data_IF_560846137663
#
_entry.id   IF_560846137663
#
_cell.length_a   1.000
_cell.length_b   1.000
_cell.length_c   1.000
_cell.angle_alpha   90.00
_cell.angle_beta   90.00
_cell.angle_gamma   90.00
#
_symmetry.space_group_name_H-M   'P 1'
#
loop_
_entity.id
_entity.type
_entity.pdbx_description
1 polymer ?
#
# COMPACT_ATOMS: atom_id res chain seq x y z
N UNK A 1 16.94 0.29 -4.10
CA UNK A 1 16.27 1.05 -5.08
C UNK A 1 15.89 2.15 -4.62
N UNK A 2 15.62 3.03 -5.16
CA UNK A 2 15.11 4.55 -4.66
C UNK A 2 14.25 4.58 -3.51
N UNK A 3 13.24 3.36 -3.30
CA UNK A 3 11.82 3.31 -2.36
C UNK A 3 12.54 2.76 -1.56
N UNK A 4 14.59 2.13 -1.19
CA UNK A 4 14.59 1.32 -0.27
C UNK A 4 14.05 0.26 -0.01
N UNK A 5 13.47 -0.66 -1.19
CA UNK A 5 13.25 -2.44 -0.91
C UNK A 5 15.07 -2.84 -1.67
N UNK A 6 15.68 -3.55 -0.46
CA UNK A 6 17.02 -4.02 -0.80
C UNK A 6 17.06 -4.86 -1.57
N UNK A 7 18.46 -5.18 -2.35
CA UNK A 7 17.75 -6.58 -3.03
C UNK A 7 17.52 -7.76 -2.33
N UNK A 8 17.48 -9.06 -2.76
CA UNK A 8 17.29 -10.36 -1.74
C UNK A 8 18.26 -11.06 -2.59
N UNK A 9 19.49 -11.18 -1.45
CA UNK A 9 20.65 -11.69 -1.59
C UNK A 9 20.34 -13.36 -1.09
N UNK A 10 20.25 -14.66 -1.81
CA UNK A 10 20.22 -15.76 -1.76
C UNK A 10 20.86 -16.61 -0.70
N UNK A 11 20.12 -17.02 0.63
CA UNK A 11 20.97 -17.55 1.31
C UNK A 11 21.73 -18.50 0.49
N UNK A 12 23.19 -19.18 1.22
CA UNK A 12 23.87 -20.40 0.17
C UNK A 12 23.43 -21.42 0.06
N UNK A 13 22.42 -21.57 0.74
CA UNK A 13 21.23 -23.04 1.25
C UNK A 13 19.83 -22.36 1.55
N UNK A 14 19.16 -23.57 0.76
CA UNK A 14 17.68 -23.31 1.13
C UNK A 14 17.03 -22.61 -0.02
N UNK A 15 15.47 -22.51 0.25
CA UNK A 15 14.66 -22.26 -0.71
C UNK A 15 15.08 -20.40 -1.15
N UNK A 16 15.33 -19.55 -2.31
CA UNK A 16 15.60 -18.19 -2.29
C UNK A 16 14.28 -17.33 -2.36
N UNK A 17 14.48 -16.90 -1.12
CA UNK A 17 13.32 -15.69 -1.08
C UNK A 17 12.87 -15.38 -2.02
N UNK A 18 11.52 -14.69 -1.89
CA UNK A 18 10.69 -14.60 -2.87
C UNK A 18 11.03 -12.72 -3.01
N UNK A 19 11.40 -12.69 -4.66
CA UNK A 19 11.58 -11.15 -4.65
C UNK A 19 10.58 -9.86 -4.49
N UNK A 20 11.22 -9.63 -4.01
CA UNK A 20 10.47 -7.79 -3.02
C UNK A 20 9.03 -7.27 -4.21
N UNK A 21 9.35 -7.61 -5.46
CA UNK A 21 7.95 -6.92 -6.30
C UNK A 21 6.98 -7.66 -5.97
N UNK A 22 7.46 -9.44 -6.26
CA UNK A 22 6.41 -9.92 -6.18
C UNK A 22 5.60 -10.10 -4.39
N UNK A 23 5.78 -9.69 -3.35
CA UNK A 23 5.40 -9.70 -2.26
C UNK A 23 4.73 -7.92 -2.08
N UNK A 24 5.26 -7.11 -2.79
CA UNK A 24 4.66 -5.48 -2.78
C UNK A 24 3.37 -5.26 -3.82
N UNK A 25 3.74 -6.39 -4.91
CA UNK A 25 2.33 -6.69 -5.57
C UNK A 25 1.02 -7.06 -4.49
N UNK A 26 1.51 -8.10 -4.25
CA UNK A 26 0.64 -8.63 -2.92
C UNK A 26 -0.17 -7.78 -2.27
N UNK A 27 0.08 -6.61 -1.32
CA UNK A 27 0.11 -5.53 -0.56
C UNK A 27 -0.55 -4.90 -1.80
N UNK A 28 -0.63 -4.52 -2.54
CA UNK A 28 -1.20 -3.34 -3.15
C UNK A 28 -2.75 -4.24 -3.62
N UNK A 29 -2.51 -5.52 -4.17
CA UNK A 29 -3.96 -6.04 -4.28
C UNK A 29 -4.81 -6.23 -2.92
N UNK A 30 -3.93 -6.39 -2.00
CA UNK A 30 -4.58 -6.56 -0.59
C UNK A 30 -5.33 -4.83 -0.07
N UNK A 31 -4.75 -3.97 -0.76
CA UNK A 31 -5.41 -2.81 -0.56
C UNK A 31 -6.60 -1.96 -1.49
N UNK A 32 -6.23 -2.67 -2.73
CA UNK A 32 -7.23 -2.48 -3.31
C UNK A 32 -8.52 -3.04 -3.41
N UNK A 33 -8.34 -4.44 -2.82
CA UNK A 33 -9.77 -5.30 -2.67
C UNK A 33 -9.99 -5.63 -1.03
N UNK A 34 -9.45 -4.60 -0.31
CA UNK A 34 -9.75 -4.59 1.38
C UNK A 34 -9.49 -6.45 1.67
N UNK A 35 -8.53 -6.60 1.71
CA UNK A 35 -8.02 -7.90 2.22
C UNK A 35 -6.39 -7.53 3.12
N UNK A 36 -6.72 -7.38 4.43
CA UNK A 36 -5.84 -6.73 5.36
C UNK A 36 -4.99 -7.70 6.08
N UNK A 37 -5.54 -9.04 5.98
CA UNK A 37 -4.90 -10.24 6.70
C UNK A 37 -3.71 -10.89 6.10
N UNK A 38 -2.79 -11.53 6.03
CA UNK A 38 -1.83 -12.07 5.28
C UNK A 38 -2.05 -13.56 5.28
N UNK A 39 -2.87 -13.88 6.08
CA UNK A 39 -3.76 -15.13 6.12
C UNK A 39 -4.51 -15.63 5.28
N UNK A 40 -5.39 -14.27 4.91
CA UNK A 40 -6.16 -13.91 3.49
C UNK A 40 -5.72 -13.76 2.44
N UNK A 41 -4.59 -12.99 2.14
CA UNK A 41 -3.66 -12.93 1.31
C UNK A 41 -3.16 -14.09 0.61
N UNK A 42 -2.74 -15.31 1.71
CA UNK A 42 -1.82 -16.60 1.41
C UNK A 42 -2.98 -17.03 0.59
N UNK A 43 -4.01 -17.47 0.81
CA UNK A 43 -5.57 -17.95 0.61
C UNK A 43 -5.87 -17.41 -0.84
N UNK A 44 -5.61 -16.18 -1.13
CA UNK A 44 -6.03 -15.16 -2.26
C UNK A 44 -4.76 -16.11 -3.35
N UNK A 45 -4.07 -15.79 -3.28
CA UNK A 45 -2.50 -16.27 -3.80
C UNK A 45 -2.71 -17.89 -4.35
N UNK A 46 -3.00 -18.71 -3.39
CA UNK A 46 -3.37 -19.73 -3.45
C UNK A 46 -4.44 -20.41 -4.58
N UNK A 47 -5.99 -19.23 -4.45
CA UNK A 47 -7.24 -19.96 -5.42
C UNK A 47 -7.61 -18.75 -6.12
N UNK A 48 -7.34 -17.32 -6.28
CA UNK A 48 -7.64 -16.58 -7.03
C UNK A 48 -7.00 -16.03 -8.32
N UNK A 49 -7.45 -16.44 -9.45
CA UNK A 49 -6.53 -16.26 -10.68
C UNK A 49 -5.76 -15.02 -11.12
N UNK A 50 -6.31 -13.70 -10.84
CA UNK A 50 -6.33 -12.42 -11.06
C UNK A 50 -4.60 -12.49 -9.84
N UNK A 51 -4.57 -13.06 -8.50
CA UNK A 51 -3.27 -12.50 -7.65
C UNK A 51 -2.44 -14.27 -8.58
N UNK A 52 -2.68 -15.23 -8.94
CA UNK A 52 -2.19 -16.22 -9.26
C UNK A 52 -1.42 -15.39 -10.67
N UNK A 53 -1.78 -14.55 -11.53
CA UNK A 53 -1.56 -14.02 -12.94
C UNK A 53 -0.01 -12.58 -12.30
N UNK A 54 -0.80 -11.81 -11.31
CA UNK A 54 0.38 -10.81 -10.54
C UNK A 54 1.43 -11.41 -10.48
N UNK A 55 1.22 -12.24 -9.11
CA UNK A 55 2.31 -13.08 -9.13
C UNK A 55 3.60 -13.70 -9.61
N UNK A 56 2.68 -14.38 -10.71
CA UNK A 56 3.34 -15.67 -11.08
C UNK A 56 3.25 -16.36 -10.70
N UNK A 57 2.15 -17.10 -9.83
CA UNK A 57 1.71 -18.41 -9.78
C UNK A 57 2.54 -18.87 -8.60
N UNK A 58 3.24 -17.43 -8.03
CA UNK A 58 3.87 -17.78 -6.43
C UNK A 58 2.53 -17.52 -4.85
N UNK A 59 3.05 -18.63 -4.44
CA UNK A 59 2.01 -18.87 -3.13
C UNK A 59 2.78 -18.75 -1.56
N UNK A 60 3.49 -17.36 -1.56
CA UNK A 60 4.01 -17.40 -0.47
C UNK A 60 3.25 -17.43 0.83
N UNK A 61 3.80 -17.98 2.06
CA UNK A 61 2.95 -18.39 3.19
C UNK A 61 2.86 -17.20 3.99
N UNK A 62 1.77 -16.78 4.82
CA UNK A 62 1.48 -15.92 5.37
C UNK A 62 2.31 -15.41 6.56
N UNK A 63 3.40 -15.81 7.07
CA UNK A 63 4.58 -15.76 7.44
C UNK A 63 5.51 -14.80 6.77
N UNK A 64 5.66 -15.10 5.59
CA UNK A 64 6.20 -14.42 4.64
C UNK A 64 5.99 -13.18 4.48
N UNK A 65 4.70 -13.23 4.18
CA UNK A 65 3.55 -12.00 3.45
C UNK A 65 3.92 -10.77 4.98
N UNK A 66 3.64 -11.47 6.32
CA UNK A 66 3.75 -10.42 7.11
C UNK A 66 5.24 -10.12 7.95
N UNK A 67 6.34 -10.95 7.74
CA UNK A 67 7.50 -10.61 7.62
C UNK A 67 8.02 -9.58 7.00
N UNK A 68 7.42 -9.20 5.34
CA UNK A 68 8.15 -8.84 4.09
C UNK A 68 7.90 -7.35 5.38
N UNK A 69 6.50 -7.26 5.14
CA UNK A 69 6.02 -6.07 5.88
C UNK A 69 6.71 -5.47 7.03
N UNK A 70 6.77 -5.98 8.19
CA UNK A 70 7.96 -5.78 8.86
C UNK A 70 9.06 -5.38 8.93
N UNK A 71 9.94 -6.32 7.95
CA UNK A 71 11.14 -5.60 7.59
C UNK A 71 11.19 -4.26 6.49
N UNK A 72 9.79 -3.91 5.58
CA UNK A 72 9.81 -2.98 4.72
C UNK A 72 8.73 -1.85 4.66
N UNK A 73 8.04 -2.16 6.18
CA UNK A 73 7.21 -0.57 6.31
C UNK A 73 7.88 0.46 5.81
N UNK A 74 8.73 0.87 6.37
CA UNK A 74 8.84 2.14 5.46
C UNK A 74 9.11 2.41 4.00
N UNK A 75 9.96 1.74 3.61
CA UNK A 75 9.73 1.55 1.98
C UNK A 75 8.25 1.35 1.19
N UNK A 76 7.18 0.34 2.13
CA UNK A 76 6.18 0.31 1.29
C UNK A 76 5.23 1.67 1.47
N UNK A 77 5.61 2.42 2.73
CA UNK A 77 5.05 3.53 3.03
C UNK A 77 5.25 4.81 1.89
N UNK A 78 6.57 4.84 2.10
CA UNK A 78 6.95 5.69 0.23
C UNK A 78 6.17 4.90 -1.10
N UNK A 79 6.43 4.04 -1.46
CA UNK A 79 5.51 3.22 -2.29
C UNK A 79 4.05 3.87 -2.32
N UNK A 80 3.40 3.70 -1.71
CA UNK A 80 2.46 3.98 -0.92
C UNK A 80 1.85 6.09 -1.26
N UNK A 81 2.64 6.94 -1.19
CA UNK A 81 3.10 8.21 -1.17
C UNK A 81 3.28 8.21 -2.60
N UNK A 82 4.34 7.84 -3.38
CA UNK A 82 4.24 7.71 -5.01
C UNK A 82 3.53 7.70 -5.56
N UNK A 83 2.50 6.28 -5.27
CA UNK A 83 1.29 5.67 -6.03
C UNK A 83 0.14 6.75 -5.98
N UNK A 84 -0.05 7.28 -4.76
CA UNK A 84 -1.16 8.10 -4.54
C UNK A 84 -0.64 9.82 -5.25
N UNK A 85 0.72 10.14 -5.25
CA UNK A 85 0.74 11.12 -5.93
C UNK A 85 0.89 11.37 -7.02
N UNK A 86 1.77 9.31 -8.02
CA UNK A 86 1.10 9.53 -9.36
C UNK A 86 -0.77 9.90 -9.89
N UNK A 87 -1.16 9.20 -8.98
CA UNK A 87 -2.99 8.96 -9.40
C UNK A 87 -3.22 10.51 -9.77
N UNK A 88 -2.83 11.46 -8.56
CA UNK A 88 -2.59 13.01 -8.73
C UNK A 88 -2.65 13.25 -9.71
N UNK A 89 -1.52 13.16 -9.99
CA UNK A 89 -0.97 13.42 -12.08
C UNK A 89 -1.36 13.43 -13.04
N UNK A 90 -2.25 12.09 -12.57
CA UNK A 90 -3.03 11.60 -13.90
C UNK A 90 -4.56 12.04 -13.69
N UNK A 91 -4.97 12.80 -12.86
CA UNK A 91 -6.14 13.30 -12.49
C UNK A 91 -7.13 12.41 -11.67
N UNK A 92 -6.82 11.14 -11.58
CA UNK A 92 -7.66 9.67 -11.00
C UNK A 92 -7.98 10.17 -9.58
N UNK A 93 -7.48 11.23 -8.88
CA UNK A 93 -8.23 11.41 -7.72
C UNK A 93 -8.68 12.92 -7.41
N UNK A 94 -8.99 13.35 -8.91
CA UNK A 94 -9.95 14.68 -8.79
C UNK A 94 -11.11 14.70 -7.88
N UNK A 95 -11.36 15.45 -6.90
CA UNK A 95 -11.98 15.66 -5.40
C UNK A 95 -13.53 15.35 -5.64
N UNK A 96 -13.83 14.14 -5.71
CA UNK A 96 -15.75 14.23 -5.36
C UNK A 96 -15.52 14.73 -3.97
N UNK A 97 -16.05 15.97 -3.45
CA UNK A 97 -16.29 15.96 -2.33
C UNK A 97 -17.65 16.80 -2.71
N UNK A 98 -18.31 16.30 -3.56
CA UNK A 98 -19.88 17.40 -3.40
C UNK A 98 -20.62 17.74 -2.38
N UNK A 99 -20.55 18.91 -1.57
CA UNK A 99 -21.31 18.68 -0.55
C UNK A 99 -21.89 20.35 -1.44
N UNK A 100 -22.93 20.33 -1.68
CA UNK A 100 -24.03 21.63 -2.15
C UNK A 100 -24.39 22.29 -1.02
N UNK A 101 -23.76 23.39 -0.43
CA UNK A 101 -24.34 24.38 0.14
C UNK A 101 -24.18 25.89 -0.12
N UNK A 102 -24.96 27.11 0.03
CA UNK A 102 -25.49 27.80 -0.77
C UNK A 102 -24.05 29.16 -1.09
N UNK A 103 -23.82 29.37 -2.28
CA UNK A 103 -22.69 29.83 -2.74
C UNK A 103 -22.50 31.89 -2.34
N UNK A 104 -21.61 32.46 -2.17
CA UNK A 104 -20.83 33.16 -1.91
C UNK A 104 -19.34 33.84 -2.90
N UNK A 105 -19.29 34.04 -3.75
CA UNK A 105 -18.17 33.74 -4.37
C UNK A 105 -17.70 35.33 -4.29
N UNK A 106 -16.21 35.46 -4.09
CA UNK A 106 -15.06 36.45 -3.71
C UNK A 106 -13.66 36.05 -4.91
N UNK A 107 -13.30 36.97 -5.39
CA UNK A 107 -11.68 36.77 -6.00
C UNK A 107 -11.11 35.11 -6.25
N UNK A 108 -10.56 34.95 -7.56
CA UNK A 108 -9.67 33.52 -8.06
C UNK A 108 -8.34 33.04 -7.65
N UNK A 109 -8.21 33.56 -6.35
CA UNK A 109 -7.27 32.82 -5.63
C UNK A 109 -7.21 31.70 -5.02
N UNK A 110 -7.74 30.84 -5.81
CA UNK A 110 -7.76 29.59 -4.81
C UNK A 110 -6.83 28.92 -4.34
N UNK A 111 -6.94 28.59 -2.81
CA UNK A 111 -5.66 28.66 -2.08
C UNK A 111 -5.09 27.30 -1.97
N UNK A 112 -6.49 26.17 -2.35
CA UNK A 112 -5.82 24.88 -3.68
C UNK A 112 -5.09 24.83 -4.55
N UNK A 113 -5.12 26.00 -5.41
CA UNK A 113 -4.17 25.63 -6.41
C UNK A 113 -2.65 26.39 -5.97
N UNK A 114 -2.74 27.26 -5.17
CA UNK A 114 -0.87 27.63 -5.01
C UNK A 114 -0.45 26.85 -3.95
N UNK A 115 0.76 26.15 -4.70
CA UNK A 115 1.14 25.12 -4.05
C UNK A 115 2.63 25.88 -3.39
N UNK A 116 2.86 26.31 -2.04
CA UNK A 116 4.11 26.26 -1.81
C UNK A 116 5.09 25.09 -0.99
N UNK A 117 5.99 25.35 -1.35
CA UNK A 117 6.71 24.36 -0.51
C UNK A 117 6.43 23.72 1.28
N UNK A 118 5.99 24.56 1.69
CA UNK A 118 5.33 24.00 3.02
C UNK A 118 4.05 23.61 2.49
N UNK A 119 3.17 23.90 1.92
CA UNK A 119 2.16 22.41 1.68
C UNK A 119 2.61 21.90 0.80
N UNK A 120 3.17 21.37 0.01
CA UNK A 120 3.53 20.64 -0.59
C UNK A 120 4.14 19.46 0.65
N UNK A 121 5.09 19.85 1.85
CA UNK A 121 5.54 19.33 2.85
C UNK A 121 4.27 18.51 3.93
N UNK A 122 3.44 19.18 4.32
CA UNK A 122 2.27 19.03 4.95
C UNK A 122 1.34 18.21 4.32
N UNK A 123 1.43 17.99 3.34
CA UNK A 123 0.63 17.35 2.36
C UNK A 123 1.21 16.03 2.31
N UNK A 124 2.45 15.93 1.80
CA UNK A 124 3.52 14.33 2.08
C UNK A 124 3.17 14.00 3.77
N UNK A 125 3.69 14.63 4.89
CA UNK A 125 3.14 14.15 5.84
C UNK A 125 1.83 13.66 5.92
N UNK A 126 1.02 14.52 5.70
CA UNK A 126 -0.38 13.91 5.92
C UNK A 126 -0.58 12.25 5.19
N UNK A 127 0.25 12.55 4.13
CA UNK A 127 0.27 10.78 3.59
C UNK A 127 0.78 9.90 4.07
N UNK A 128 2.06 10.37 4.47
CA UNK A 128 2.42 9.20 5.42
C UNK A 128 1.69 8.96 6.56
N UNK A 129 1.27 9.50 7.00
CA UNK A 129 0.89 9.23 8.16
C UNK A 129 -0.38 8.78 8.07
N UNK A 130 -1.20 8.80 6.95
CA UNK A 130 -2.45 8.01 6.52
C UNK A 130 -1.46 6.67 6.04
N UNK A 131 -1.11 6.50 5.63
CA UNK A 131 -0.24 4.88 5.31
C UNK A 131 0.45 4.19 6.55
N UNK A 132 1.11 5.27 7.86
CA UNK A 132 1.36 4.60 8.91
C UNK A 132 0.50 3.77 9.72
N UNK A 133 -0.81 4.62 9.50
CA UNK A 133 -2.01 3.81 10.07
C UNK A 133 -2.73 2.77 9.49
N UNK A 134 -2.72 3.05 8.11
CA UNK A 134 -3.15 1.74 7.49
C UNK A 134 -1.94 0.06 7.93
N UNK A 135 -1.15 0.71 7.95
CA UNK A 135 -0.08 -0.33 8.65
C UNK A 135 -0.13 -1.01 9.58
N UNK A 136 -0.86 -0.07 10.51
CA UNK A 136 -0.80 -0.33 11.98
C UNK A 136 -2.50 -1.34 11.84
N UNK A 137 -3.37 -0.49 11.08
CA UNK A 137 -4.56 -1.61 10.56
C UNK A 137 -4.43 -3.34 10.56
N UNK A 138 -3.24 -3.08 9.26
CA UNK A 138 -3.02 -4.99 9.02
C UNK A 138 -2.41 -5.62 10.41
N UNK A 139 -1.78 -4.86 10.90
CA UNK A 139 -0.95 -5.88 11.70
C UNK A 139 -2.05 -5.78 12.98
N UNK A 140 -3.19 -5.14 13.57
CA UNK A 140 -4.26 -5.42 14.23
C UNK A 140 -4.58 -6.49 13.60
N UNK A 141 -5.10 -6.30 12.10
CA UNK A 141 -5.74 -7.77 10.88
C UNK A 141 -5.62 -8.84 11.72
N UNK A 142 -4.08 -8.71 11.51
CA UNK A 142 -3.35 -10.12 11.74
C UNK A 142 -3.37 -10.89 12.80
N UNK A 143 -3.31 -10.07 14.25
CA UNK A 143 -3.64 -10.50 15.18
C UNK A 143 -4.76 -11.08 15.71
N UNK A 144 -5.79 -10.28 15.14
CA UNK A 144 -7.65 -10.69 15.33
C UNK A 144 -8.18 -12.29 14.35
N UNK A 145 -7.31 -12.29 13.51
CA UNK A 145 -7.47 -13.44 12.09
C UNK A 145 -7.71 -14.68 12.89
N UNK A 146 -8.57 -15.59 13.28
CA UNK A 146 -8.24 -17.28 13.46
C UNK A 146 -7.41 -17.79 13.03
N UNK A 147 -6.64 -18.60 13.46
CA UNK A 147 -5.47 -19.66 12.87
C UNK A 147 -6.49 -20.49 12.22
N UNK A 148 -7.02 -21.00 11.31
CA UNK A 148 -7.77 -21.94 10.69
C UNK A 148 -7.46 -23.25 11.55
N UNK A 149 -8.47 -23.64 12.52
CA UNK A 149 -8.49 -24.96 13.21
C UNK A 149 -8.50 -26.41 11.43
N UNK A 150 -6.98 -26.84 11.77
CA UNK A 150 -7.23 -28.03 10.64
C UNK A 150 -7.82 -29.14 11.61
#
# INVERSE_FOLDING_TARGET
GALGFAGVDAARTGRPGYHPAALLKLYVYGYLNRVPSSRRLEREAGRNVEVMWLTGQLSPDHKTIAEFRRQNGPAIGRVCARFVALCREMGLLTGTRVAIDGSKFKAVNNRDRNFTQGKLDRRRQQIEESVSRYLSQLDTADRQDPTPEL
#
